data_IF_464395393712
#
_entry.id   IF_464395393712
#
_cell.length_a   1.000
_cell.length_b   1.000
_cell.length_c   1.000
_cell.angle_alpha   90.00
_cell.angle_beta   90.00
_cell.angle_gamma   90.00
#
_symmetry.space_group_name_H-M   'P 1'
#
loop_
_entity.id
_entity.type
_entity.pdbx_description
1 polymer ?
#
# COMPACT_ATOMS: atom_id res chain seq x y z
N UNK A 1 -46.47 -28.93 31.52
CA UNK A 1 -45.19 -29.26 30.41
C UNK A 1 -44.49 -27.88 30.77
N UNK A 2 -43.24 -27.45 31.30
CA UNK A 2 -42.65 -26.48 30.82
C UNK A 2 -43.07 -25.15 30.70
N UNK A 3 -42.90 -24.37 32.23
CA UNK A 3 -41.63 -23.90 32.47
C UNK A 3 -41.23 -23.15 31.34
N UNK A 4 -41.28 -21.63 31.13
CA UNK A 4 -40.01 -21.08 31.31
C UNK A 4 -39.76 -19.61 31.92
N UNK A 5 -38.74 -18.98 32.19
CA UNK A 5 -38.67 -17.81 32.74
C UNK A 5 -37.51 -16.82 32.00
N UNK A 6 -37.90 -15.63 32.59
CA UNK A 6 -37.23 -14.70 31.87
C UNK A 6 -37.63 -12.95 31.56
N UNK A 7 -38.58 -12.35 32.64
CA UNK A 7 -37.21 -11.41 33.49
C UNK A 7 -36.66 -10.69 32.27
N UNK A 8 -37.52 -9.77 31.23
CA UNK A 8 -36.96 -8.64 30.99
C UNK A 8 -36.81 -7.55 32.27
N UNK A 9 -35.93 -7.27 32.24
CA UNK A 9 -35.00 -5.94 32.72
C UNK A 9 -34.56 -4.94 32.14
N UNK A 10 -35.65 -3.96 32.77
CA UNK A 10 -35.23 -2.51 32.22
C UNK A 10 -33.66 -2.40 31.99
N UNK A 11 -32.92 -2.21 31.75
CA UNK A 11 -31.81 -1.17 31.54
C UNK A 11 -31.96 0.06 30.61
N UNK A 12 -32.59 1.06 31.31
CA UNK A 12 -32.48 2.65 30.88
C UNK A 12 -31.36 2.83 31.36
N UNK A 13 -30.28 3.57 30.26
CA UNK A 13 -29.26 4.31 30.68
C UNK A 13 -28.42 4.98 29.91
N UNK A 14 -29.45 6.36 29.51
CA UNK A 14 -28.72 7.34 29.23
C UNK A 14 -28.04 7.67 27.65
N UNK A 15 -28.58 8.88 27.22
CA UNK A 15 -27.38 10.03 26.57
C UNK A 15 -26.37 10.23 27.42
N UNK A 16 -24.87 10.14 26.67
CA UNK A 16 -24.10 10.91 26.49
C UNK A 16 -23.49 11.21 25.30
N UNK A 17 -23.96 12.18 24.95
CA UNK A 17 -22.93 13.05 23.71
C UNK A 17 -21.55 13.14 24.17
N UNK A 18 -20.94 11.89 23.51
CA UNK A 18 -19.32 12.09 23.25
C UNK A 18 -19.21 12.20 22.02
N UNK A 19 -18.32 13.81 21.58
CA UNK A 19 -18.80 14.07 20.53
C UNK A 19 -18.38 13.21 19.62
N UNK A 20 -18.61 13.44 18.02
CA UNK A 20 -18.03 13.12 16.92
C UNK A 20 -17.06 14.34 17.01
N UNK A 21 -15.43 13.42 17.05
CA UNK A 21 -14.29 13.97 17.14
C UNK A 21 -14.10 13.47 15.50
N UNK A 22 -14.47 13.94 14.46
CA UNK A 22 -13.81 14.06 13.39
C UNK A 22 -12.23 14.26 13.63
N UNK A 23 -11.50 13.20 14.36
CA UNK A 23 -9.59 13.45 13.93
C UNK A 23 -9.75 12.54 13.34
N UNK A 24 -9.55 13.11 11.82
CA UNK A 24 -8.73 13.17 10.91
C UNK A 24 -7.20 13.62 11.72
N UNK A 25 -6.88 12.98 12.21
CA UNK A 25 -5.23 12.93 12.79
C UNK A 25 -4.83 12.67 11.24
N UNK A 26 -4.68 13.50 10.65
CA UNK A 26 -3.80 13.19 9.19
C UNK A 26 -2.28 12.75 10.08
N UNK A 27 -2.21 11.43 9.32
CA UNK A 27 -0.75 10.96 9.62
C UNK A 27 0.08 12.02 9.15
N UNK A 28 1.05 13.01 10.47
CA UNK A 28 1.38 13.83 9.57
C UNK A 28 2.78 13.50 10.30
N UNK A 29 3.76 13.37 9.91
CA UNK A 29 5.08 13.10 10.28
C UNK A 29 5.89 14.29 10.90
N UNK A 30 6.70 14.25 11.98
CA UNK A 30 7.67 15.16 12.51
C UNK A 30 7.79 15.74 11.32
N UNK A 31 8.04 17.43 11.34
CA UNK A 31 8.31 18.17 10.28
C UNK A 31 10.58 18.14 10.28
N UNK A 32 11.20 17.58 11.40
CA UNK A 32 12.25 17.35 11.44
C UNK A 32 13.25 16.12 10.75
N UNK A 33 12.01 15.57 9.89
CA UNK A 33 12.24 14.52 9.27
C UNK A 33 13.80 14.95 7.97
N UNK A 34 14.60 14.62 8.25
CA UNK A 34 15.71 14.19 7.00
C UNK A 34 15.29 12.77 6.17
N UNK A 35 15.15 13.20 5.07
CA UNK A 35 14.78 12.16 4.31
C UNK A 35 15.88 10.58 4.37
N UNK A 36 15.02 10.05 4.63
CA UNK A 36 15.44 8.87 5.07
C UNK A 36 15.37 7.38 3.59
N UNK A 37 16.50 6.49 3.58
CA UNK A 37 16.41 5.73 2.28
C UNK A 37 17.32 4.34 2.72
N UNK A 38 16.58 3.49 2.39
CA UNK A 38 17.51 2.59 1.99
C UNK A 38 17.53 1.92 0.55
N UNK A 39 18.97 1.00 0.32
CA UNK A 39 18.71 0.45 -0.89
C UNK A 39 18.60 -1.22 -1.03
N UNK A 40 18.48 -1.59 -2.02
CA UNK A 40 18.27 -2.83 -2.48
C UNK A 40 19.86 -3.71 -2.19
N UNK A 41 20.18 -5.11 -1.98
CA UNK A 41 21.39 -5.94 -2.38
C UNK A 41 21.87 -4.97 -3.49
N UNK A 42 21.30 -4.91 -4.53
CA UNK A 42 22.04 -4.92 -6.03
C UNK A 42 22.22 -3.05 -6.11
N UNK A 43 21.69 -2.40 -5.75
CA UNK A 43 21.51 -0.72 -5.45
C UNK A 43 21.11 -0.70 -6.68
N UNK A 44 19.86 -1.30 -7.21
CA UNK A 44 18.99 -1.19 -8.14
C UNK A 44 17.36 -0.56 -7.65
N UNK A 45 17.17 -0.85 -6.64
CA UNK A 45 16.06 -0.04 -6.66
C UNK A 45 16.10 0.73 -4.77
N UNK A 46 16.02 1.81 -4.71
CA UNK A 46 15.80 2.77 -3.23
C UNK A 46 14.36 2.99 -2.73
N UNK A 47 14.45 2.17 -1.57
CA UNK A 47 12.79 2.64 -0.64
C UNK A 47 13.57 3.90 0.31
N UNK A 48 12.14 4.73 0.14
CA UNK A 48 12.20 6.04 0.79
C UNK A 48 11.09 6.72 1.54
N UNK A 49 11.42 7.35 2.54
CA UNK A 49 10.28 8.03 3.26
C UNK A 49 10.57 9.40 3.50
N UNK A 50 10.21 10.54 3.11
CA UNK A 50 10.43 11.86 3.61
C UNK A 50 9.03 12.39 4.77
N UNK A 51 9.08 13.31 5.26
CA UNK A 51 7.91 14.17 6.04
C UNK A 51 6.25 13.72 5.60
N UNK A 52 6.41 13.66 3.64
CA UNK A 52 5.11 13.54 2.95
C UNK A 52 4.84 12.49 2.13
N UNK A 53 5.71 11.80 1.92
CA UNK A 53 5.57 10.43 0.88
C UNK A 53 6.53 9.56 1.43
N UNK A 54 5.76 8.67 1.06
CA UNK A 54 6.84 7.20 0.56
C UNK A 54 7.04 6.52 -0.62
N UNK A 55 7.79 6.42 -1.01
CA UNK A 55 8.71 6.59 -2.56
C UNK A 55 9.63 4.82 -2.46
N UNK A 56 9.48 5.12 -3.77
CA UNK A 56 10.24 3.85 -4.29
C UNK A 56 11.00 3.91 -5.91
N UNK A 57 11.88 4.21 -5.55
CA UNK A 57 13.05 4.69 -6.82
C UNK A 57 13.24 3.15 -7.60
N UNK A 58 13.07 3.07 -8.95
CA UNK A 58 13.38 1.86 -10.05
C UNK A 58 14.56 2.08 -10.71
N UNK A 59 14.97 1.81 -11.29
CA UNK A 59 15.84 1.30 -13.09
C UNK A 59 14.95 1.47 -13.85
N UNK A 60 15.12 1.76 -14.84
CA UNK A 60 14.53 1.80 -16.39
C UNK A 60 14.37 0.25 -16.86
N UNK A 61 15.33 -0.74 -16.50
CA UNK A 61 14.56 -1.87 -16.77
C UNK A 61 13.69 -3.07 -16.18
N UNK A 62 13.76 -2.63 -14.42
CA UNK A 62 12.60 -2.87 -13.53
C UNK A 62 11.39 -2.04 -14.55
N UNK A 63 11.49 -0.43 -14.64
CA UNK A 63 10.42 -0.08 -15.08
C UNK A 63 9.85 -0.77 -16.45
N UNK A 64 10.70 -1.22 -17.00
CA UNK A 64 10.10 -1.57 -18.69
C UNK A 64 9.64 -2.83 -18.34
N UNK A 65 9.93 -4.18 -17.88
CA UNK A 65 10.02 -5.61 -17.08
C UNK A 65 8.28 -5.41 -16.79
N UNK A 66 7.86 -4.39 -15.49
CA UNK A 66 6.88 -4.25 -15.19
C UNK A 66 5.66 -4.02 -16.24
N UNK A 67 6.47 -2.49 -16.80
CA UNK A 67 5.03 -1.92 -17.64
C UNK A 67 4.71 -3.55 -18.90
N UNK A 68 5.83 -4.10 -19.33
CA UNK A 68 5.47 -5.23 -20.44
C UNK A 68 4.75 -5.95 -19.99
N UNK A 69 4.44 -6.67 -18.26
CA UNK A 69 4.01 -7.65 -17.76
C UNK A 69 2.49 -6.87 -17.42
N UNK A 70 2.33 -5.44 -17.13
CA UNK A 70 0.83 -4.96 -16.76
C UNK A 70 0.34 -5.30 -18.15
N UNK A 71 0.71 -4.98 -18.86
CA UNK A 71 -0.02 -4.77 -20.94
C UNK A 71 -0.29 -6.28 -20.42
N UNK A 72 0.62 -7.32 -20.40
CA UNK A 72 0.45 -8.65 -20.94
C UNK A 72 -1.18 -9.39 -19.65
N UNK A 73 -0.80 -8.86 -18.39
CA UNK A 73 -2.06 -9.27 -17.57
C UNK A 73 -3.44 -8.39 -17.90
N UNK A 74 -3.52 -7.18 -18.46
CA UNK A 74 -4.78 -6.48 -18.73
C UNK A 74 -5.48 -6.84 -20.35
N UNK A 75 -3.91 -7.72 -21.02
CA UNK A 75 -4.39 -8.19 -22.56
C UNK A 75 -5.27 -9.45 -22.06
N UNK A 76 -4.64 -10.09 -21.26
CA UNK A 76 -5.47 -11.60 -20.75
C UNK A 76 -7.03 -11.12 -19.90
N UNK A 77 -6.87 -10.24 -18.74
CA UNK A 77 -7.89 -9.71 -18.54
C UNK A 77 -9.24 -9.78 -19.33
N UNK A 78 -8.68 -8.38 -20.15
CA UNK A 78 -9.61 -7.60 -20.95
C UNK A 78 -9.88 -8.41 -21.99
N UNK A 79 -9.65 -9.90 -22.77
CA UNK A 79 -10.39 -10.34 -23.76
C UNK A 79 -11.49 -11.30 -23.30
N UNK A 80 -11.95 -11.35 -22.07
CA UNK A 80 -13.62 -11.28 -21.62
C UNK A 80 -14.07 -10.05 -21.51
N UNK A 81 -13.99 -9.16 -21.89
CA UNK A 81 -14.78 -8.20 -21.63
C UNK A 81 -15.39 -7.63 -23.06
N UNK A 82 -16.67 -8.16 -23.36
CA UNK A 82 -17.45 -7.88 -24.32
C UNK A 82 -18.96 -7.05 -23.77
N UNK A 83 -18.96 -6.07 -24.52
CA UNK A 83 -20.30 -5.35 -24.39
C UNK A 83 -21.87 -6.10 -24.81
N UNK A 84 -22.83 -5.81 -24.67
CA UNK A 84 -24.31 -6.38 -24.86
C UNK A 84 -24.52 -7.11 -26.58
N UNK A 85 -23.57 -6.02 -27.12
CA UNK A 85 -23.64 -6.46 -28.40
C UNK A 85 -22.58 -6.79 -29.01
N UNK A 86 -21.28 -7.43 -28.32
CA UNK A 86 -20.42 -8.13 -28.64
C UNK A 86 -18.77 -7.25 -29.18
N UNK A 87 -19.30 -5.92 -28.54
CA UNK A 87 -17.96 -5.33 -28.80
C UNK A 87 -17.02 -5.20 -27.97
N UNK A 88 -15.83 -5.58 -27.94
CA UNK A 88 -14.67 -5.44 -27.32
C UNK A 88 -14.75 -4.08 -26.58
N UNK A 89 -14.69 -3.82 -25.12
CA UNK A 89 -14.66 -2.22 -24.39
C UNK A 89 -13.28 -2.32 -23.99
N UNK A 90 -12.03 -1.20 -24.86
CA UNK A 90 -10.58 -1.47 -24.43
C UNK A 90 -10.98 -0.18 -23.55
N UNK A 91 -10.19 -0.84 -22.13
CA UNK A 91 -9.26 0.04 -21.24
C UNK A 91 -8.35 0.39 -21.88
N UNK A 92 -7.23 1.40 -20.87
CA UNK A 92 -6.22 1.44 -21.58
C UNK A 92 -5.10 0.54 -20.11
N UNK A 93 -3.99 0.01 -20.09
CA UNK A 93 -3.43 -0.75 -18.84
C UNK A 93 -3.04 0.56 -17.99
N UNK A 94 -3.17 -0.04 -16.97
CA UNK A 94 -2.28 0.96 -15.94
C UNK A 94 -0.54 1.06 -16.22
N UNK A 95 0.20 1.52 -16.74
CA UNK A 95 1.71 1.82 -16.48
C UNK A 95 2.29 2.78 -15.25
N UNK A 96 3.76 2.21 -15.04
CA UNK A 96 4.48 3.38 -14.69
C UNK A 96 4.92 4.13 -15.55
N UNK A 97 4.86 5.87 -14.88
CA UNK A 97 5.26 6.68 -16.08
C UNK A 97 6.58 7.35 -16.04
N UNK A 98 6.83 6.60 -14.66
CA UNK A 98 8.47 6.98 -14.15
C UNK A 98 8.81 6.24 -13.79
N UNK A 99 10.11 6.17 -13.20
CA UNK A 99 11.37 5.44 -12.30
C UNK A 99 10.81 5.54 -10.79
N UNK A 100 10.26 6.47 -10.62
CA UNK A 100 9.88 6.90 -9.27
C UNK A 100 8.39 6.67 -8.74
N UNK A 101 7.80 5.72 -7.83
CA UNK A 101 6.69 5.40 -7.31
C UNK A 101 6.25 6.25 -6.19
N UNK A 102 5.34 7.36 -5.96
CA UNK A 102 5.38 8.29 -5.01
C UNK A 102 3.78 7.96 -4.26
N UNK A 103 4.18 7.44 -3.03
CA UNK A 103 2.23 7.36 -2.45
C UNK A 103 2.55 8.32 -1.19
N UNK A 104 1.41 9.30 -1.24
CA UNK A 104 1.63 10.43 -0.08
C UNK A 104 1.37 9.67 1.49
N UNK A 105 2.24 10.02 2.59
CA UNK A 105 2.23 9.18 3.67
C UNK A 105 0.89 9.14 4.55
N UNK A 106 0.23 9.49 4.43
CA UNK A 106 -1.53 9.96 4.96
C UNK A 106 -2.13 8.77 4.21
N UNK A 107 -1.80 8.07 3.13
CA UNK A 107 -2.64 7.35 2.12
C UNK A 107 -2.27 5.64 2.47
N UNK A 108 -0.80 5.36 3.53
CA UNK A 108 -0.35 4.83 3.60
C UNK A 108 0.80 4.29 4.85
N UNK A 109 -0.19 3.12 5.55
CA UNK A 109 0.19 2.34 6.50
C UNK A 109 1.87 1.24 6.73
N UNK A 110 2.58 1.70 7.61
CA UNK A 110 3.75 0.43 7.21
C UNK A 110 3.81 -0.61 8.37
N UNK A 111 4.01 -1.65 8.04
CA UNK A 111 3.49 -3.29 8.99
C UNK A 111 4.94 -4.09 8.66
N UNK A 112 5.28 -4.59 9.28
CA UNK A 112 6.60 -5.45 9.20
C UNK A 112 6.44 -6.60 10.12
N UNK A 113 6.14 -7.79 9.37
CA UNK A 113 5.77 -9.12 9.83
C UNK A 113 6.34 -10.42 9.56
N UNK A 114 7.41 -11.31 10.42
CA UNK A 114 7.87 -11.94 9.69
C UNK A 114 9.18 -12.44 8.71
N UNK A 115 9.35 -11.06 8.59
CA UNK A 115 10.49 -10.60 7.55
C UNK A 115 10.14 -9.94 6.65
N UNK A 116 8.89 -9.53 6.07
CA UNK A 116 8.60 -8.84 5.36
C UNK A 116 8.15 -7.87 5.89
N UNK A 117 8.23 -6.76 4.71
CA UNK A 117 7.44 -5.51 4.75
C UNK A 117 5.64 -5.68 3.79
N UNK A 118 5.05 -5.05 4.50
CA UNK A 118 3.56 -4.51 4.08
C UNK A 118 3.17 -3.71 4.30
N UNK A 119 2.87 -2.83 2.79
CA UNK A 119 1.93 -1.55 2.92
C UNK A 119 0.24 -1.57 2.61
N UNK A 120 -0.29 -1.33 3.57
CA UNK A 120 -1.64 -0.76 3.77
C UNK A 120 -2.15 0.33 3.07
N UNK A 121 -3.12 0.27 2.01
CA UNK A 121 -3.30 1.32 1.60
C UNK A 121 -4.77 2.28 1.54
N UNK A 122 -4.89 2.98 1.95
CA UNK A 122 -5.86 3.60 2.81
C UNK A 122 -7.07 3.85 1.56
N UNK A 123 -6.51 3.75 0.04
CA UNK A 123 -7.50 3.97 -1.02
C UNK A 123 -6.58 3.27 -1.96
N UNK A 124 -7.73 3.05 -3.29
CA UNK A 124 -6.81 2.34 -4.19
C UNK A 124 -6.10 2.59 -4.73
N UNK A 125 -4.86 2.22 -5.44
CA UNK A 125 -3.44 2.72 -5.98
C UNK A 125 -3.90 1.74 -7.10
N UNK A 126 -3.62 2.60 -8.40
CA UNK A 126 -3.09 1.73 -9.70
C UNK A 126 -2.16 0.97 -9.84
N UNK A 127 -1.40 1.54 -9.10
CA UNK A 127 0.11 0.30 -8.70
C UNK A 127 0.76 0.37 -7.73
N UNK A 128 1.01 -0.68 -6.64
CA UNK A 128 1.65 -0.45 -5.72
C UNK A 128 3.16 -0.76 -5.19
N UNK A 129 3.69 -1.17 -4.41
CA UNK A 129 5.04 -1.32 -4.29
C UNK A 129 5.26 -2.94 -4.33
N UNK A 130 4.31 -3.65 -4.32
CA UNK A 130 4.11 -4.88 -4.11
C UNK A 130 4.41 -5.42 -5.73
N UNK A 131 3.55 -4.94 -6.32
CA UNK A 131 3.48 -4.94 -7.53
C UNK A 131 4.61 -4.93 -8.63
N UNK A 132 5.72 -4.51 -7.83
CA UNK A 132 6.70 -4.30 -8.56
C UNK A 132 7.70 -5.54 -8.16
N UNK A 133 7.88 -6.11 -9.61
CA UNK A 133 9.00 -7.39 -9.79
C UNK A 133 9.76 -7.51 -10.84
N UNK A 134 10.89 -7.98 -10.41
CA UNK A 134 12.11 -8.04 -11.25
C UNK A 134 11.77 -8.96 -12.59
N UNK A 135 12.29 -8.57 -13.78
CA UNK A 135 12.19 -10.10 -14.57
C UNK A 135 12.17 -11.32 -14.99
N UNK A 136 12.79 -11.49 -13.65
CA UNK A 136 12.79 -12.83 -13.09
C UNK A 136 11.97 -13.47 -12.42
N UNK A 137 10.51 -12.59 -12.44
CA UNK A 137 8.96 -12.87 -11.63
C UNK A 137 9.40 -12.85 -10.02
N UNK A 138 10.51 -12.42 -9.61
CA UNK A 138 10.76 -12.07 -7.61
C UNK A 138 10.37 -10.55 -7.52
N UNK A 139 9.64 -10.79 -6.08
CA UNK A 139 9.25 -9.08 -5.97
C UNK A 139 10.53 -8.80 -5.72
N UNK A 140 10.81 -7.54 -5.98
CA UNK A 140 11.68 -6.20 -5.39
C UNK A 140 11.67 -6.17 -3.97
N UNK A 141 10.77 -6.40 -3.14
CA UNK A 141 10.95 -5.80 -1.93
C UNK A 141 11.52 -7.25 -1.17
N UNK A 142 11.82 -8.16 -1.53
CA UNK A 142 12.29 -9.10 -1.14
C UNK A 142 14.15 -9.64 -1.51
N UNK A 143 14.43 -8.44 -2.12
CA UNK A 143 15.92 -7.77 -2.25
C UNK A 143 16.91 -7.41 -1.37
N UNK A 144 15.74 -6.47 -0.43
CA UNK A 144 16.60 -5.80 0.40
C UNK A 144 17.12 -6.76 1.69
N UNK A 145 17.74 -6.11 2.75
CA UNK A 145 18.19 -6.79 3.54
C UNK A 145 17.27 -6.97 4.36
N UNK A 146 17.03 -7.74 5.24
CA UNK A 146 15.72 -8.04 6.24
C UNK A 146 16.14 -7.21 7.52
N UNK A 147 17.39 -6.38 7.80
CA UNK A 147 17.50 -5.92 9.34
C UNK A 147 17.68 -4.43 8.39
N UNK A 148 17.72 -3.74 6.81
CA UNK A 148 17.59 -2.72 7.12
C UNK A 148 15.65 -2.03 6.55
N UNK A 149 15.15 -3.28 6.54
CA UNK A 149 13.66 -3.34 6.07
C UNK A 149 12.76 -2.85 7.58
N UNK A 150 13.28 -3.63 8.53
CA UNK A 150 12.98 -3.61 10.03
C UNK A 150 13.43 -1.89 10.50
N UNK A 151 14.57 -1.56 10.44
CA UNK A 151 14.95 -0.36 10.73
C UNK A 151 14.40 0.76 9.95
N UNK A 152 13.88 0.63 8.68
CA UNK A 152 13.34 1.53 8.04
C UNK A 152 11.70 1.48 8.33
N UNK A 153 10.91 0.69 8.59
CA UNK A 153 9.94 0.45 9.35
C UNK A 153 10.06 1.18 10.96
N UNK A 154 10.65 1.03 11.80
CA UNK A 154 10.90 1.33 12.69
C UNK A 154 11.56 3.03 12.94
N UNK A 155 12.00 3.31 11.91
CA UNK A 155 12.31 4.95 12.00
C UNK A 155 11.09 5.51 11.36
N UNK A 156 10.20 5.05 10.07
CA UNK A 156 8.73 5.52 9.98
C UNK A 156 7.80 5.77 10.99
N UNK A 157 7.49 4.91 11.97
CA UNK A 157 6.98 4.54 12.99
C UNK A 157 7.36 5.52 14.09
N UNK A 158 8.76 5.74 14.45
CA UNK A 158 9.13 6.78 15.25
C UNK A 158 9.02 8.25 14.49
N UNK A 159 8.63 8.48 13.31
CA UNK A 159 8.88 10.08 13.20
C UNK A 159 7.32 10.38 12.69
N UNK A 160 6.28 9.02 12.36
CA UNK A 160 4.84 9.40 11.87
C UNK A 160 4.30 9.44 12.73
N UNK A 161 4.73 8.37 13.95
CA UNK A 161 3.58 8.50 15.06
C UNK A 161 4.19 8.48 16.47
#
# INVERSE_FOLDING_TARGET
>A
MKLFIGLLLLFLQTATDSGSSTIQDSLKCNDDISRVEISDKNNSIVLGFDENHIYMIINEEIKNSVNSSMVEVFKHENELFYDSQGLFLPGEPPFLTSTKIDIPSDEVELKFEHGDIEFLYAKQVDIRFEDIIFPNGSSVLRNFYIEDLEQFVLKYRSACF
#
